data_IF_816016539223
#
_entry.id   IF_816016539223
#
_cell.length_a   1.000
_cell.length_b   1.000
_cell.length_c   1.000
_cell.angle_alpha   90.00
_cell.angle_beta   90.00
_cell.angle_gamma   90.00
#
_symmetry.space_group_name_H-M   'P 1'
#
loop_
_entity.id
_entity.type
_entity.pdbx_description
1 polymer ?
#
# COMPACT_ATOMS: atom_id res chain seq x y z
N UNK A 1 39.98 -36.70 6.96
CA UNK A 1 39.29 -35.97 7.58
C UNK A 1 38.63 -35.09 6.97
N UNK A 2 37.16 -34.98 6.38
CA UNK A 2 36.88 -34.14 5.26
C UNK A 2 36.49 -33.05 5.82
N UNK A 3 36.78 -32.34 5.35
CA UNK A 3 36.33 -30.61 5.53
C UNK A 3 34.75 -30.64 4.76
N UNK A 4 33.48 -30.65 4.96
CA UNK A 4 32.25 -30.30 4.44
C UNK A 4 32.53 -28.91 4.38
N UNK A 5 32.61 -28.45 3.14
CA UNK A 5 32.57 -27.31 2.04
C UNK A 5 30.95 -26.65 1.96
N UNK A 6 29.89 -27.65 2.59
CA UNK A 6 28.76 -27.10 2.58
C UNK A 6 28.59 -26.35 4.37
N UNK A 7 29.18 -26.83 4.99
CA UNK A 7 29.05 -25.92 6.46
C UNK A 7 29.56 -24.66 6.91
N UNK A 8 30.71 -24.00 6.05
CA UNK A 8 31.10 -22.98 5.69
C UNK A 8 29.85 -21.98 4.91
N UNK A 9 29.20 -22.57 4.28
CA UNK A 9 28.42 -21.85 3.50
C UNK A 9 27.34 -21.58 4.28
N UNK A 10 26.98 -22.37 5.35
CA UNK A 10 25.57 -22.29 6.30
C UNK A 10 25.83 -21.02 7.30
N UNK A 11 27.21 -21.26 7.66
CA UNK A 11 27.64 -20.32 8.74
C UNK A 11 27.76 -18.66 8.76
N UNK A 12 27.55 -18.18 7.74
CA UNK A 12 27.97 -17.00 7.08
C UNK A 12 26.32 -16.05 6.78
N UNK A 13 25.46 -16.57 7.49
CA UNK A 13 24.40 -15.61 7.84
C UNK A 13 24.02 -14.87 9.07
N UNK A 14 24.46 -13.89 8.48
CA UNK A 14 24.20 -12.07 9.12
C UNK A 14 22.84 -11.84 8.88
N UNK A 15 21.73 -12.32 8.23
CA UNK A 15 20.82 -12.14 7.41
C UNK A 15 19.93 -12.73 8.42
N UNK A 16 18.65 -12.09 8.34
CA UNK A 16 17.56 -12.50 8.81
C UNK A 16 16.85 -14.57 8.10
N UNK A 17 16.54 -15.15 8.65
CA UNK A 17 16.23 -16.19 7.68
C UNK A 17 14.95 -16.05 7.20
N UNK A 18 14.80 -16.36 5.85
CA UNK A 18 13.59 -16.28 4.63
C UNK A 18 12.41 -17.00 5.63
N UNK A 19 12.61 -17.88 6.40
CA UNK A 19 11.35 -17.87 7.73
C UNK A 19 11.03 -17.27 8.48
N UNK A 20 11.94 -16.31 9.20
CA UNK A 20 11.84 -14.91 9.89
C UNK A 20 11.75 -14.04 9.16
N UNK A 21 11.61 -13.95 7.96
CA UNK A 21 11.43 -12.78 7.59
C UNK A 21 9.47 -13.02 7.00
N UNK A 22 8.86 -13.76 6.69
CA UNK A 22 7.51 -15.02 6.44
C UNK A 22 7.06 -14.01 7.61
N UNK A 23 7.36 -15.07 8.65
CA UNK A 23 6.57 -14.97 10.00
C UNK A 23 6.43 -13.62 10.62
N UNK A 24 7.39 -12.71 10.36
CA UNK A 24 7.43 -10.97 11.15
C UNK A 24 6.37 -10.58 9.85
N UNK A 25 6.38 -10.53 8.50
CA UNK A 25 5.76 -10.19 7.91
C UNK A 25 4.16 -10.86 8.07
N UNK A 26 3.59 -11.77 8.66
CA UNK A 26 2.53 -12.59 8.89
C UNK A 26 2.19 -11.88 10.03
N UNK A 27 2.83 -12.04 10.89
CA UNK A 27 2.51 -11.09 12.11
C UNK A 27 2.12 -9.75 12.23
N UNK A 28 2.96 -8.85 11.07
CA UNK A 28 1.95 -7.52 10.77
C UNK A 28 0.62 -7.52 10.21
N UNK A 29 0.79 -8.76 9.34
CA UNK A 29 -0.17 -8.27 8.54
C UNK A 29 -1.37 -8.97 9.45
N UNK A 30 -1.22 -9.42 10.39
CA UNK A 30 -2.61 -10.09 11.80
C UNK A 30 -2.31 -8.30 12.36
N UNK A 31 -1.95 -7.19 12.40
CA UNK A 31 -1.98 -5.98 12.59
C UNK A 31 -2.88 -5.38 11.90
N UNK A 32 -4.04 -4.29 12.27
CA UNK A 32 -5.05 -3.58 11.46
C UNK A 32 -4.61 -2.75 10.62
N UNK A 33 -3.69 -2.04 10.60
CA UNK A 33 -2.74 -1.29 10.46
C UNK A 33 -1.16 -1.67 9.19
N UNK A 34 -1.61 -1.54 7.95
CA UNK A 34 -0.45 -2.01 7.21
C UNK A 34 -0.14 -1.33 6.19
N UNK A 35 -0.41 -0.46 5.28
CA UNK A 35 -0.26 0.65 4.76
C UNK A 35 -0.67 1.77 5.02
N UNK A 36 0.08 3.34 5.34
CA UNK A 36 0.34 4.17 5.70
C UNK A 36 -0.27 5.26 4.20
N UNK A 37 -1.13 5.77 4.52
CA UNK A 37 -1.62 7.24 3.42
C UNK A 37 -0.66 8.39 3.28
N UNK A 38 -0.29 8.82 2.32
CA UNK A 38 0.17 10.04 1.41
C UNK A 38 -0.68 11.14 2.65
N UNK A 39 0.49 12.32 3.53
CA UNK A 39 -0.01 13.55 4.09
C UNK A 39 -0.84 14.54 3.41
N UNK A 40 -1.00 14.72 2.21
CA UNK A 40 -1.45 15.85 1.38
C UNK A 40 -2.64 14.79 1.35
N UNK A 41 -3.06 13.85 0.92
CA UNK A 41 -3.66 13.27 0.04
C UNK A 41 -5.11 12.75 1.36
N UNK A 42 -4.11 12.65 2.94
CA UNK A 42 -5.11 12.85 3.90
C UNK A 42 -5.73 14.37 4.44
N UNK A 43 -4.85 15.40 4.31
CA UNK A 43 -5.09 16.70 4.41
C UNK A 43 -6.77 16.74 2.63
N UNK A 44 -5.80 16.87 2.06
CA UNK A 44 -6.81 16.98 1.04
C UNK A 44 -8.42 16.20 1.15
N UNK A 45 -8.15 14.76 1.39
CA UNK A 45 -9.53 14.06 2.01
C UNK A 45 -10.30 14.84 3.05
N UNK A 46 -9.57 15.32 3.88
CA UNK A 46 -10.21 15.68 5.45
C UNK A 46 -11.05 17.22 4.94
N UNK A 47 -10.31 17.82 3.90
CA UNK A 47 -11.13 19.26 3.42
C UNK A 47 -12.30 18.87 2.70
N UNK A 48 -12.13 17.85 1.92
CA UNK A 48 -13.59 17.80 0.39
C UNK A 48 -14.58 16.95 1.65
N UNK A 49 -13.73 16.19 2.93
CA UNK A 49 -14.87 15.42 3.57
C UNK A 49 -15.72 16.50 4.34
N UNK A 50 -14.89 17.80 4.92
CA UNK A 50 -15.52 18.48 5.70
C UNK A 50 -16.67 19.55 4.77
N UNK A 51 -16.66 19.36 3.36
CA UNK A 51 -17.20 20.61 2.93
C UNK A 51 -18.67 19.50 1.83
N UNK A 52 -19.91 20.48 2.78
CA UNK A 52 -21.53 20.21 2.09
C UNK A 52 -21.53 20.12 1.12
N UNK A 53 -20.69 20.81 0.61
CA UNK A 53 -20.98 20.93 -1.09
C UNK A 53 -19.78 20.01 -1.97
N UNK A 54 -19.00 19.26 -1.30
CA UNK A 54 -18.06 18.03 -1.66
C UNK A 54 -18.61 17.21 -2.49
N UNK A 55 -17.91 16.70 -3.76
CA UNK A 55 -19.04 15.88 -4.52
C UNK A 55 -18.03 14.41 -4.13
N UNK A 56 -18.73 13.24 -4.54
CA UNK A 56 -18.45 12.33 -3.82
C UNK A 56 -16.98 11.77 -4.97
N UNK A 57 -17.30 12.38 -6.20
CA UNK A 57 -16.51 11.90 -7.83
C UNK A 57 -15.17 12.39 -6.95
N UNK A 58 -14.32 13.49 -6.50
CA UNK A 58 -13.58 14.68 -5.79
C UNK A 58 -12.74 13.33 -4.98
N UNK A 59 -13.39 13.20 -3.98
CA UNK A 59 -13.28 12.01 -2.96
C UNK A 59 -13.00 10.97 -3.25
N UNK A 60 -13.69 10.56 -4.36
CA UNK A 60 -12.83 8.95 -4.92
C UNK A 60 -11.80 9.33 -5.78
N UNK A 61 -11.59 10.78 -6.32
CA UNK A 61 -10.35 10.90 -7.10
C UNK A 61 -9.21 10.99 -6.06
N UNK A 62 -9.08 11.22 -4.72
CA UNK A 62 -8.42 11.41 -3.91
C UNK A 62 -8.00 10.12 -3.77
N UNK A 63 -9.05 9.24 -3.01
CA UNK A 63 -8.43 7.70 -2.77
C UNK A 63 -7.61 7.41 -3.69
N UNK A 64 -8.55 7.15 -4.81
CA UNK A 64 -7.96 6.43 -6.50
C UNK A 64 -6.32 6.64 -6.12
N UNK A 65 -5.62 7.50 -6.12
CA UNK A 65 -4.74 7.95 -6.20
C UNK A 65 -3.65 7.76 -4.84
N UNK A 66 -4.15 7.56 -3.95
CA UNK A 66 -3.23 6.85 -2.49
C UNK A 66 -4.00 5.99 -1.67
N UNK A 67 -2.46 4.53 -2.33
CA UNK A 67 -2.96 3.33 -1.76
C UNK A 67 -2.98 2.75 -0.27
N UNK A 68 -2.65 4.05 0.45
CA UNK A 68 -2.99 3.56 1.72
C UNK A 68 -4.22 3.97 2.26
N UNK A 69 -4.74 5.20 1.60
CA UNK A 69 -6.80 5.47 1.54
C UNK A 69 -6.82 4.44 0.77
N UNK A 70 -6.50 4.14 -0.01
CA UNK A 70 -7.29 2.82 -1.22
C UNK A 70 -7.29 1.46 -0.55
N UNK A 71 -6.49 1.00 0.47
CA UNK A 71 -6.22 -0.04 1.02
C UNK A 71 -7.38 0.22 2.60
N UNK A 72 -7.52 1.09 2.75
CA UNK A 72 -8.26 1.28 4.33
C UNK A 72 -9.38 1.57 3.45
N UNK A 73 -9.96 1.83 3.03
CA UNK A 73 -11.66 1.98 1.87
C UNK A 73 -12.27 0.85 2.23
N UNK A 74 -10.65 -0.22 1.43
CA UNK A 74 -11.54 -1.51 1.08
C UNK A 74 -11.74 -2.45 1.79
N UNK A 75 -10.82 -2.25 2.88
CA UNK A 75 -10.75 -3.65 4.30
C UNK A 75 -11.85 -2.74 5.24
N UNK A 76 -11.93 -1.60 5.17
CA UNK A 76 -13.43 -1.43 6.00
C UNK A 76 -14.65 -1.64 5.40
N UNK A 77 -14.95 -1.37 3.51
CA UNK A 77 -15.94 -1.64 3.20
C UNK A 77 -16.39 -3.60 2.76
N UNK A 78 -14.94 -4.17 3.38
CA UNK A 78 -15.09 -5.58 3.24
C UNK A 78 -15.56 -6.77 4.70
N UNK A 79 -15.39 -5.63 5.83
CA UNK A 79 -15.46 -5.73 7.09
C UNK A 79 -17.54 -5.49 7.19
N UNK A 80 -17.74 -4.71 6.22
CA UNK A 80 -19.32 -4.37 5.96
C UNK A 80 -20.18 -5.31 5.68
N UNK A 81 -19.34 -5.81 4.56
CA UNK A 81 -20.20 -6.75 3.45
C UNK A 81 -20.35 -8.03 4.18
N UNK A 82 -21.71 -8.68 4.19
CA UNK A 82 -21.88 -9.62 4.12
C UNK A 82 -21.63 -10.52 3.32
N UNK A 83 -20.02 -11.16 3.60
CA UNK A 83 -19.27 -12.65 3.00
C UNK A 83 -19.91 -12.69 1.81
N UNK A 84 -20.29 -12.17 0.49
CA UNK A 84 -21.44 -12.54 -0.68
C UNK A 84 -19.94 -11.89 -1.71
N UNK A 85 -19.82 -10.80 -1.82
CA UNK A 85 -19.53 -9.62 -3.31
C UNK A 85 -17.92 -9.24 -2.59
N UNK A 86 -17.64 -10.20 -3.78
CA UNK A 86 -15.79 -9.89 -3.67
C UNK A 86 -15.90 -7.80 -3.85
N UNK A 87 -15.28 -6.68 -3.12
CA UNK A 87 -15.19 -5.68 -3.14
C UNK A 87 -13.72 -5.29 -4.57
N UNK A 88 -14.55 -4.79 -5.93
CA UNK A 88 -13.62 -4.86 -6.79
C UNK A 88 -13.18 -3.65 -7.00
N UNK A 89 -13.72 -2.72 -6.38
CA UNK A 89 -12.97 -0.89 -7.33
C UNK A 89 -13.87 -0.23 -5.91
N UNK A 90 -12.83 1.09 -5.91
CA UNK A 90 -13.18 1.93 -5.15
C UNK A 90 -14.33 2.90 -4.95
N UNK A 91 -15.01 2.72 -6.32
CA UNK A 91 -15.72 3.34 -6.36
C UNK A 91 -17.10 2.13 -5.53
N UNK A 92 -17.14 1.03 -5.86
CA UNK A 92 -18.16 0.14 -5.22
C UNK A 92 -17.64 0.22 -3.44
N UNK A 93 -16.38 0.22 -2.66
CA UNK A 93 -16.45 0.04 -1.78
C UNK A 93 -16.91 1.40 -1.21
N UNK A 94 -16.80 2.53 -1.47
CA UNK A 94 -17.18 4.31 -1.14
C UNK A 94 -18.68 3.77 -0.87
N UNK A 95 -19.48 3.45 -1.96
CA UNK A 95 -20.99 3.47 -1.71
C UNK A 95 -21.36 2.24 -1.04
N UNK A 96 -20.73 1.72 -0.42
CA UNK A 96 -20.88 0.40 0.69
C UNK A 96 -20.86 1.64 1.78
N UNK A 97 -19.88 1.63 2.04
CA UNK A 97 -19.68 2.10 3.70
C UNK A 97 -19.98 3.52 4.01
N UNK A 98 -20.18 4.06 2.59
CA UNK A 98 -21.17 5.87 2.25
C UNK A 98 -20.61 6.75 3.15
N UNK A 99 -20.43 8.16 3.15
CA UNK A 99 -19.90 9.26 3.75
C UNK A 99 -18.98 9.19 4.83
N UNK A 100 -20.22 9.18 5.70
CA UNK A 100 -19.85 9.23 7.54
C UNK A 100 -18.43 7.86 7.66
N UNK A 101 -18.17 7.15 6.72
CA UNK A 101 -17.56 5.97 7.56
C UNK A 101 -16.07 6.72 6.33
N UNK A 102 -16.43 7.07 5.30
CA UNK A 102 -14.97 8.25 4.63
C UNK A 102 -14.56 9.39 5.55
N UNK A 103 -15.13 9.71 6.80
CA UNK A 103 -14.97 11.13 7.14
C UNK A 103 -13.96 10.24 8.38
N UNK A 104 -14.86 9.22 8.91
CA UNK A 104 -13.71 8.49 9.93
C UNK A 104 -12.04 7.89 9.56
N UNK A 105 -12.52 7.05 8.20
CA UNK A 105 -11.37 7.39 8.03
C UNK A 105 -10.16 8.23 7.50
N UNK A 106 -10.79 9.37 6.96
CA UNK A 106 -10.17 10.48 7.31
C UNK A 106 -8.89 11.00 8.22
N UNK A 107 -10.27 11.27 9.10
CA UNK A 107 -10.28 11.37 10.36
C UNK A 107 -9.09 10.72 11.42
N UNK A 108 -9.35 9.20 11.31
CA UNK A 108 -8.57 8.34 12.02
C UNK A 108 -7.05 8.28 11.83
N UNK A 109 -7.29 8.50 10.21
CA UNK A 109 -5.62 8.58 9.32
C UNK A 109 -5.03 10.13 9.83
N UNK A 110 -5.80 11.06 9.41
CA UNK A 110 -5.57 12.45 9.90
C UNK A 110 -5.04 12.68 11.42
N UNK A 111 -5.42 11.91 12.30
CA UNK A 111 -4.91 12.06 14.12
C UNK A 111 -3.58 10.83 13.57
N UNK A 112 -3.74 10.35 12.45
CA UNK A 112 -2.13 9.64 13.21
C UNK A 112 -0.95 10.35 11.55
N UNK A 113 -1.36 11.68 11.99
CA UNK A 113 -0.37 12.08 11.46
C UNK A 113 0.72 12.39 12.10
N UNK A 114 1.34 10.91 12.19
CA UNK A 114 3.14 10.56 12.65
C UNK A 114 3.60 9.88 11.46
N UNK A 115 3.74 10.44 10.45
CA UNK A 115 4.86 9.75 9.15
C UNK A 115 5.51 10.58 8.65
N UNK A 116 5.51 11.87 9.17
CA UNK A 116 7.09 12.81 8.49
C UNK A 116 8.02 11.39 8.90
N UNK A 117 9.11 10.90 8.58
CA UNK A 117 9.99 10.25 8.74
C UNK A 117 10.59 9.15 8.19
N UNK A 118 10.36 8.47 6.76
CA UNK A 118 10.58 7.81 5.85
C UNK A 118 12.10 8.16 6.09
N UNK A 119 13.12 6.87 6.33
CA UNK A 119 14.10 7.18 6.78
C UNK A 119 15.14 6.86 5.24
N UNK A 120 14.37 6.26 4.15
CA UNK A 120 15.06 5.77 2.96
C UNK A 120 15.48 7.02 2.36
N UNK A 121 16.27 6.85 1.28
CA UNK A 121 16.77 7.81 0.82
C UNK A 121 15.99 7.35 -1.05
N UNK A 122 14.85 6.76 -0.75
CA UNK A 122 13.77 6.39 -1.84
C UNK A 122 12.60 8.17 -1.84
N UNK A 123 12.68 7.83 -3.20
CA UNK A 123 11.82 9.18 -4.06
C UNK A 123 10.65 8.41 -3.70
N UNK A 124 9.50 8.79 -2.63
CA UNK A 124 8.26 8.07 -2.54
C UNK A 124 7.31 9.29 -3.28
N UNK A 125 7.09 10.18 -3.85
CA UNK A 125 6.30 10.83 -4.91
C UNK A 125 6.46 10.14 -5.83
N UNK A 126 8.03 10.13 -6.64
CA UNK A 126 7.82 9.16 -8.00
C UNK A 126 6.86 8.09 -7.79
N UNK A 127 7.62 7.04 -6.18
CA UNK A 127 7.17 5.87 -5.97
C UNK A 127 5.55 5.72 -6.29
N UNK A 128 4.60 6.52 -5.58
CA UNK A 128 3.00 7.04 -5.95
C UNK A 128 2.76 7.08 -7.27
N UNK A 129 4.26 7.86 -8.04
CA UNK A 129 3.50 8.42 -9.46
C UNK A 129 3.72 7.10 -10.41
N UNK A 130 4.19 6.25 -9.71
CA UNK A 130 5.00 5.07 -10.72
C UNK A 130 3.43 4.03 -10.50
N UNK A 131 3.06 4.16 -8.65
CA UNK A 131 1.81 3.25 -8.58
C UNK A 131 1.09 3.60 -9.12
N UNK A 132 0.51 4.87 -9.56
CA UNK A 132 -0.89 5.24 -10.23
C UNK A 132 -0.64 4.68 -11.90
N UNK A 133 0.65 5.05 -12.29
CA UNK A 133 0.88 5.01 -14.06
C UNK A 133 0.20 3.29 -13.94
N UNK A 134 1.27 2.41 -13.61
CA UNK A 134 0.77 0.88 -13.52
C UNK A 134 -0.47 0.57 -13.24
N UNK A 135 -1.19 1.19 -12.31
CA UNK A 135 -2.98 1.17 -12.09
C UNK A 135 -3.78 1.44 -13.21
N UNK A 136 -3.87 3.00 -14.18
CA UNK A 136 -3.73 2.72 -15.13
C UNK A 136 -3.78 2.01 -16.42
N UNK A 137 -2.09 1.82 -16.16
CA UNK A 137 -1.82 0.77 -17.56
C UNK A 137 -2.04 -0.77 -17.46
N UNK A 138 -2.11 -1.41 -15.81
CA UNK A 138 -3.23 -2.34 -15.73
C UNK A 138 -4.57 -2.48 -16.12
N UNK A 139 -5.03 -1.83 -15.80
CA UNK A 139 -6.35 -1.46 -16.61
C UNK A 139 -6.94 -1.03 -18.03
N UNK A 140 -6.19 -0.44 -18.24
CA UNK A 140 -6.30 -0.36 -20.03
C UNK A 140 -5.72 -1.55 -20.74
N UNK A 141 -4.68 -2.09 -20.50
CA UNK A 141 -4.53 -3.54 -20.98
C UNK A 141 -4.81 -4.36 -20.86
N UNK A 142 -5.57 -5.18 -19.54
CA UNK A 142 -7.03 -5.78 -19.50
C UNK A 142 -7.97 -5.35 -20.11
N UNK A 143 -8.09 -3.93 -19.83
CA UNK A 143 -9.75 -3.88 -20.64
C UNK A 143 -9.49 -3.85 -21.81
N UNK A 144 -8.53 -4.55 -22.99
CA UNK A 144 -8.60 -4.54 -24.24
C UNK A 144 -9.00 -5.86 -24.44
N UNK A 145 -8.68 -7.21 -23.32
CA UNK A 145 -9.10 -7.97 -22.87
C UNK A 145 -10.65 -8.50 -22.62
N UNK A 146 -10.49 -8.14 -21.60
CA UNK A 146 -12.38 -8.35 -21.09
C UNK A 146 -12.74 -6.80 -20.64
N UNK A 147 -13.90 -6.55 -19.77
CA UNK A 147 -14.59 -5.79 -19.28
C UNK A 147 -14.13 -5.55 -17.86
N UNK A 148 -13.35 -4.41 -17.51
CA UNK A 148 -12.63 -3.58 -16.31
C UNK A 148 -13.36 -3.75 -14.85
N UNK A 149 -13.33 -4.74 -13.97
CA UNK A 149 -14.21 -4.25 -13.07
C UNK A 149 -14.08 -3.89 -12.26
N UNK A 150 -12.41 -2.92 -12.09
CA UNK A 150 -11.86 -2.36 -10.80
C UNK A 150 -10.60 -2.83 -10.54
N UNK A 151 -10.93 -4.37 -10.14
CA UNK A 151 -10.01 -4.64 -9.34
C UNK A 151 -8.21 -4.98 -10.29
N UNK A 152 -8.09 -4.51 -11.52
CA UNK A 152 -6.86 -4.37 -12.77
C UNK A 152 -6.06 -3.49 -11.87
N UNK A 153 -6.92 -2.03 -12.09
CA UNK A 153 -6.50 -0.73 -11.36
C UNK A 153 -5.94 -1.01 -9.70
N UNK A 154 -6.25 -1.35 -9.08
CA UNK A 154 -6.34 -2.00 -7.23
C UNK A 154 -4.96 -2.77 -7.84
N UNK A 155 -4.97 -3.76 -8.56
CA UNK A 155 -3.88 -4.67 -8.68
C UNK A 155 -2.98 -3.92 -9.14
N UNK A 156 -2.72 -2.95 -9.59
CA UNK A 156 -1.75 -2.36 -10.64
C UNK A 156 -1.18 -1.20 -9.38
N UNK A 157 -2.08 -0.47 -8.87
CA UNK A 157 -1.94 0.82 -7.76
C UNK A 157 -1.52 -0.08 -6.37
N UNK A 158 -1.45 -1.13 -5.83
CA UNK A 158 -1.30 -1.85 -4.87
C UNK A 158 -0.11 -2.64 -5.06
N UNK A 159 0.40 -2.69 -6.29
CA UNK A 159 1.72 -3.90 -6.62
C UNK A 159 2.81 -3.89 -5.85
N UNK A 160 3.29 -2.71 -5.42
CA UNK A 160 4.94 -2.31 -4.87
C UNK A 160 4.20 -1.76 -3.44
N UNK A 161 3.02 -2.38 -3.09
CA UNK A 161 2.91 -1.41 -1.64
C UNK A 161 3.91 -2.11 -0.17
N UNK A 162 4.38 -3.64 -0.51
CA UNK A 162 5.34 -3.54 0.58
C UNK A 162 6.50 -3.43 0.98
N UNK A 163 7.25 -2.70 -0.51
CA UNK A 163 7.86 -1.12 -0.26
C UNK A 163 7.85 -0.19 0.92
N UNK A 164 6.64 -0.18 1.44
CA UNK A 164 5.91 0.96 2.54
C UNK A 164 6.00 0.30 3.29
N UNK A 165 5.46 -1.13 3.54
CA UNK A 165 5.46 -1.69 4.67
C UNK A 165 7.22 -2.06 5.58
N UNK A 166 7.74 -2.59 4.43
CA UNK A 166 9.44 -2.67 5.22
C UNK A 166 9.79 -1.47 5.31
N UNK A 167 9.72 -0.14 4.53
CA UNK A 167 10.27 0.78 5.56
C UNK A 167 9.66 1.26 6.68
N UNK A 168 8.71 0.87 6.89
CA UNK A 168 7.67 1.32 8.27
C UNK A 168 8.52 0.35 9.43
N UNK A 169 8.33 -1.22 8.67
CA UNK A 169 8.65 -1.93 9.81
C UNK A 169 10.29 -2.67 9.81
N UNK A 170 10.81 -1.87 8.83
CA UNK A 170 12.19 -2.67 8.41
C UNK A 170 13.16 -1.86 7.75
N UNK A 171 13.39 -0.23 8.67
CA UNK A 171 13.84 0.55 8.30
C UNK A 171 15.34 0.57 7.59
N UNK A 172 15.89 -0.24 8.73
CA UNK A 172 17.65 -0.68 7.93
C UNK A 172 17.85 -1.92 7.56
N UNK A 173 16.82 -3.06 7.19
CA UNK A 173 17.24 -3.52 6.23
C UNK A 173 16.69 -3.06 4.77
N UNK A 174 15.57 -2.22 4.94
CA UNK A 174 15.15 -1.63 3.50
C UNK A 174 15.95 -0.46 3.24
N UNK A 175 16.88 0.18 3.71
CA UNK A 175 18.22 1.08 3.45
C UNK A 175 18.87 0.55 2.77
N UNK A 176 19.33 -0.75 3.46
CA UNK A 176 20.16 -1.76 3.06
C UNK A 176 19.86 -2.15 1.35
N UNK A 177 19.26 -2.46 1.39
CA UNK A 177 17.87 -2.87 0.20
C UNK A 177 18.58 -1.64 -0.83
N UNK A 178 18.22 -0.56 -0.68
CA UNK A 178 18.02 1.03 -1.61
C UNK A 178 19.12 0.83 -1.78
N UNK A 179 20.14 1.09 -1.16
CA UNK A 179 21.76 1.11 -1.01
C UNK A 179 22.17 -0.16 -2.07
N UNK A 180 21.48 -1.50 -1.97
CA UNK A 180 22.03 -2.05 -2.77
C UNK A 180 21.58 -2.06 -4.23
N UNK A 181 20.23 -1.49 -4.54
CA UNK A 181 19.71 -1.12 -5.45
C UNK A 181 20.47 -0.28 -6.40
N UNK A 182 20.49 0.60 -5.81
CA UNK A 182 21.43 1.85 -6.36
C UNK A 182 22.86 1.58 -6.99
N UNK A 183 23.54 1.24 -6.21
CA UNK A 183 24.69 -0.05 -6.55
C UNK A 183 24.54 -0.71 -7.93
N UNK A 184 23.60 -1.47 -8.09
CA UNK A 184 23.46 -2.52 -9.06
C UNK A 184 22.86 -1.75 -10.33
N UNK A 185 22.34 -0.93 -10.21
CA UNK A 185 21.64 0.61 -11.56
C UNK A 185 21.07 -0.13 -11.89
N UNK A 186 19.59 -1.04 -11.24
CA UNK A 186 18.40 -1.57 -11.21
C UNK A 186 17.77 -0.72 -11.51
N UNK A 187 17.48 -0.13 -12.27
CA UNK A 187 15.95 0.45 -12.24
C UNK A 187 14.78 0.45 -11.54
#
# INVERSE_FOLDING_TARGET
>A
MQVSQKLKRYLACTQPDKAWAVKKVMSLLETDEVIPAFSSSIIKLGHLTSNPEGSMDDIREVIELDPGLSSDCIKVASSVGFAAHRISSIQQALMLIGMEEIRRIAFSVGVLEKFEGFRSDVDWGNFWLHSVLVARLTEKVAGAYRPCTGAEYLAGLLHDCGKIILEKYFPEEFDDVVYKAKRRKCS
#
